data_IF_304487941644
#
_entry.id   IF_304487941644
#
_cell.length_a   1.000
_cell.length_b   1.000
_cell.length_c   1.000
_cell.angle_alpha   90.00
_cell.angle_beta   90.00
_cell.angle_gamma   90.00
#
_symmetry.space_group_name_H-M   'P 1'
#
loop_
_entity.id
_entity.type
_entity.pdbx_description
1 polymer ?
#
# COMPACT_ATOMS: atom_id res chain seq x y z
N UNK A 1 -27.31 3.70 7.62
CA UNK A 1 -26.60 4.22 7.73
C UNK A 1 -26.41 5.84 7.33
N UNK A 2 -26.33 7.03 8.11
CA UNK A 2 -26.26 8.26 7.28
C UNK A 2 -24.62 8.22 7.08
N UNK A 3 -24.35 8.72 5.92
CA UNK A 3 -23.04 9.31 5.50
C UNK A 3 -22.24 10.46 6.22
N UNK A 4 -21.55 10.02 7.49
CA UNK A 4 -20.62 10.97 7.68
C UNK A 4 -20.62 12.48 7.41
N UNK A 5 -21.83 13.45 7.94
CA UNK A 5 -21.38 14.94 7.94
C UNK A 5 -20.44 15.71 8.10
N UNK A 6 -19.55 16.16 6.72
CA UNK A 6 -18.41 16.36 6.42
C UNK A 6 -17.88 17.55 7.40
N UNK A 7 -17.02 16.99 8.19
CA UNK A 7 -16.38 17.81 9.44
C UNK A 7 -15.59 19.36 8.57
N UNK A 8 -14.94 20.06 9.18
CA UNK A 8 -14.85 21.22 8.46
C UNK A 8 -13.14 21.28 7.78
N UNK A 9 -13.80 21.26 6.15
CA UNK A 9 -12.82 20.65 5.05
C UNK A 9 -11.07 20.84 5.94
N UNK A 10 -10.43 20.02 6.41
CA UNK A 10 -9.14 20.48 6.26
C UNK A 10 -8.04 20.27 4.69
N UNK A 11 -7.16 21.09 4.70
CA UNK A 11 -6.66 21.62 3.11
C UNK A 11 -5.87 20.79 3.21
N UNK A 12 -5.18 19.85 4.28
CA UNK A 12 -4.85 18.92 3.60
C UNK A 12 -4.76 17.68 4.57
N UNK A 13 -4.42 17.07 3.51
CA UNK A 13 -5.17 15.31 4.20
C UNK A 13 -4.61 14.75 4.94
N UNK A 14 -2.83 15.22 5.24
CA UNK A 14 -2.43 14.80 6.52
C UNK A 14 -1.04 15.98 6.67
N UNK A 15 -0.68 15.95 7.78
CA UNK A 15 0.73 16.24 7.72
C UNK A 15 1.91 15.46 8.33
N UNK A 16 3.70 15.33 7.49
CA UNK A 16 4.33 14.71 7.89
C UNK A 16 5.63 15.11 8.80
N UNK A 17 5.12 15.22 10.14
CA UNK A 17 6.33 15.64 11.07
C UNK A 17 7.64 14.18 10.94
N UNK A 18 9.15 14.85 10.73
CA UNK A 18 9.97 13.94 10.56
C UNK A 18 11.67 14.48 11.71
N UNK A 19 11.83 14.26 12.00
CA UNK A 19 13.12 14.64 12.36
C UNK A 19 14.45 15.43 10.36
N UNK A 20 14.59 16.22 10.62
CA UNK A 20 15.03 17.05 9.39
C UNK A 20 16.40 16.17 9.06
N UNK A 21 16.85 14.97 9.34
CA UNK A 21 18.34 14.43 9.08
C UNK A 21 17.70 13.05 8.48
N UNK A 22 18.97 12.65 7.63
CA UNK A 22 18.40 11.29 7.62
C UNK A 22 18.85 10.04 8.51
N UNK A 23 18.66 8.86 8.59
CA UNK A 23 17.24 8.52 7.52
C UNK A 23 16.13 9.36 6.71
N UNK A 24 15.47 9.75 8.39
CA UNK A 24 14.36 10.21 8.79
C UNK A 24 13.80 11.05 7.44
N UNK A 25 14.53 12.07 7.07
CA UNK A 25 14.03 12.98 5.84
C UNK A 25 13.71 12.35 4.45
N UNK A 26 14.72 11.25 4.02
CA UNK A 26 14.36 10.22 3.14
C UNK A 26 13.41 9.55 3.02
N UNK A 27 12.46 9.00 3.90
CA UNK A 27 11.16 8.39 4.17
C UNK A 27 10.47 9.33 4.31
N UNK A 28 10.29 10.67 5.18
CA UNK A 28 9.63 12.07 4.85
C UNK A 28 9.47 12.35 3.24
N UNK A 29 10.16 12.68 2.21
CA UNK A 29 10.33 13.01 0.89
C UNK A 29 9.16 12.08 0.43
N UNK A 30 9.77 10.41 0.62
CA UNK A 30 9.22 9.46 -0.11
C UNK A 30 7.75 9.30 -0.01
N UNK A 31 6.84 9.32 1.36
CA UNK A 31 5.85 9.65 1.72
C UNK A 31 5.10 10.77 1.11
N UNK A 32 5.39 11.93 0.77
CA UNK A 32 4.98 12.71 0.08
C UNK A 32 4.33 12.14 -1.19
N UNK A 33 5.46 12.32 -2.06
CA UNK A 33 5.18 11.47 -3.62
C UNK A 33 4.19 10.65 -3.20
N UNK A 34 4.57 9.02 -2.49
CA UNK A 34 3.49 7.99 -2.46
C UNK A 34 2.36 8.44 -2.28
N UNK A 35 2.06 9.55 -1.28
CA UNK A 35 0.38 9.28 -0.92
C UNK A 35 -0.10 10.23 -1.82
N UNK A 36 0.56 11.41 -2.16
CA UNK A 36 0.06 12.41 -3.41
C UNK A 36 -0.26 11.82 -4.49
N UNK A 37 0.37 10.61 -4.75
CA UNK A 37 0.04 9.45 -5.85
C UNK A 37 -0.77 8.78 -6.15
N UNK A 38 -1.07 8.73 -4.82
CA UNK A 38 -2.24 7.62 -4.27
C UNK A 38 -3.46 7.53 -4.78
N UNK A 39 -3.94 6.43 -5.71
CA UNK A 39 -5.20 6.39 -6.23
C UNK A 39 -6.12 5.43 -5.73
N UNK A 40 -7.13 5.74 -5.24
CA UNK A 40 -8.48 5.06 -4.22
C UNK A 40 -8.53 4.05 -5.69
N UNK A 41 -8.97 2.91 -5.37
CA UNK A 41 -9.42 1.90 -6.18
C UNK A 41 -11.11 2.11 -6.12
N UNK A 42 -11.32 1.89 -7.87
CA UNK A 42 -12.35 2.31 -8.38
C UNK A 42 -13.70 1.75 -7.85
N UNK A 43 -13.51 0.45 -7.02
CA UNK A 43 -14.55 0.08 -6.39
C UNK A 43 -15.05 1.01 -5.00
N UNK A 44 -13.87 1.12 -4.50
CA UNK A 44 -13.74 2.33 -2.96
C UNK A 44 -14.60 3.60 -4.05
N UNK A 45 -13.80 4.00 -5.01
CA UNK A 45 -14.70 5.13 -5.10
C UNK A 45 -16.54 5.07 -5.71
N UNK A 46 -16.27 3.91 -6.01
CA UNK A 46 -17.98 3.77 -6.16
C UNK A 46 -19.05 3.77 -4.82
N UNK A 47 -18.06 3.34 -3.47
CA UNK A 47 -18.82 3.12 -2.89
C UNK A 47 -18.69 4.93 -1.73
N UNK A 48 -18.65 5.49 -2.34
CA UNK A 48 -18.35 6.88 -1.86
C UNK A 48 -17.06 7.68 -1.43
N UNK A 49 -15.62 6.61 -1.47
CA UNK A 49 -14.39 7.55 -1.05
C UNK A 49 -13.76 8.29 -1.90
N UNK A 50 -13.25 8.95 -1.85
CA UNK A 50 -12.18 10.02 -2.66
C UNK A 50 -11.37 9.81 -3.81
N UNK A 51 -11.24 9.52 -4.72
CA UNK A 51 -10.24 9.12 -5.60
C UNK A 51 -9.03 9.33 -5.35
N UNK A 52 -8.25 10.21 -4.52
CA UNK A 52 -7.11 10.86 -4.08
C UNK A 52 -7.59 10.76 -3.04
N UNK A 53 -6.05 10.64 -2.19
CA UNK A 53 -6.06 10.73 -0.21
C UNK A 53 -5.88 12.48 -0.12
N UNK A 54 -5.81 13.38 -1.33
CA UNK A 54 -5.39 15.00 -0.96
C UNK A 54 -4.34 15.51 -0.74
N UNK A 55 -3.52 16.77 -0.96
CA UNK A 55 -2.78 17.31 -0.27
C UNK A 55 -1.76 16.84 0.39
N UNK A 56 -0.47 16.39 0.77
CA UNK A 56 0.14 16.09 1.87
C UNK A 56 1.22 17.34 2.40
N UNK A 57 1.28 18.04 3.48
CA UNK A 57 2.15 18.87 3.69
C UNK A 57 3.12 18.00 4.62
N UNK A 58 4.26 18.19 3.89
CA UNK A 58 5.89 18.36 4.57
C UNK A 58 6.49 19.02 5.04
N UNK A 59 6.89 19.59 6.39
CA UNK A 59 7.94 20.30 7.25
C UNK A 59 9.22 20.23 5.95
N UNK A 60 9.47 21.57 5.39
CA UNK A 60 10.45 21.76 4.71
C UNK A 60 11.56 22.32 5.59
N UNK A 61 13.13 22.13 4.98
CA UNK A 61 14.21 22.61 5.76
C UNK A 61 14.90 23.85 6.01
N UNK A 62 14.01 24.52 5.34
CA UNK A 62 14.00 26.06 4.84
C UNK A 62 13.68 26.95 6.22
N UNK A 63 13.13 26.62 7.15
CA UNK A 63 12.14 27.28 8.36
C UNK A 63 12.88 27.20 9.65
N UNK A 64 14.25 26.67 9.42
CA UNK A 64 15.22 26.35 10.72
C UNK A 64 15.99 27.45 11.20
N UNK A 65 15.76 29.12 11.37
CA UNK A 65 16.18 30.10 12.03
C UNK A 65 15.28 30.22 13.43
N UNK A 66 14.20 29.58 13.90
CA UNK A 66 13.66 30.20 14.68
C UNK A 66 13.05 28.74 15.66
N UNK A 67 13.00 29.57 17.32
CA UNK A 67 13.29 28.91 18.55
C UNK A 67 11.56 28.38 18.74
N UNK A 68 10.44 28.86 17.76
CA UNK A 68 9.49 28.65 17.90
C UNK A 68 8.84 28.08 16.49
N UNK A 69 7.64 26.87 16.10
CA UNK A 69 7.28 26.22 15.35
C UNK A 69 6.59 27.90 14.84
N UNK A 70 6.91 28.26 13.26
CA UNK A 70 6.84 29.04 12.63
C UNK A 70 5.04 28.95 12.48
N UNK A 71 4.41 30.08 12.64
CA UNK A 71 2.92 30.37 12.63
C UNK A 71 2.21 29.56 11.54
N UNK A 72 3.19 30.14 10.49
CA UNK A 72 2.82 28.99 8.79
C UNK A 72 2.85 27.97 9.24
N UNK A 73 3.45 26.90 9.56
CA UNK A 73 3.67 25.21 9.97
C UNK A 73 2.75 25.12 10.87
N UNK A 74 2.62 25.88 11.94
CA UNK A 74 1.33 25.55 12.98
C UNK A 74 -0.04 25.36 12.40
N UNK A 75 0.12 26.32 11.60
CA UNK A 75 -1.09 27.21 10.40
C UNK A 75 -1.58 25.50 9.92
N UNK A 76 -0.72 24.91 8.69
CA UNK A 76 -0.38 23.91 8.39
C UNK A 76 -0.71 22.53 9.16
N UNK A 77 -0.23 22.19 10.54
CA UNK A 77 -0.32 21.52 11.12
C UNK A 77 -1.96 21.59 12.06
N UNK A 78 -2.64 22.70 11.79
CA UNK A 78 -4.03 22.71 12.63
C UNK A 78 -4.46 22.46 11.12
N UNK A 79 -4.58 22.34 9.87
CA UNK A 79 -5.03 22.47 8.59
C UNK A 79 -5.41 21.02 8.34
N UNK A 80 -4.39 20.39 8.94
CA UNK A 80 -4.08 18.76 8.56
C UNK A 80 -4.94 17.80 8.78
N UNK A 81 -5.80 16.64 8.45
CA UNK A 81 -6.60 16.08 9.04
C UNK A 81 -5.61 14.40 10.13
N UNK A 82 -5.02 14.89 8.83
CA UNK A 82 -3.85 12.84 9.97
C UNK A 82 -2.20 14.20 10.15
N UNK A 83 -1.64 13.53 11.07
CA UNK A 83 -0.40 13.57 11.44
C UNK A 83 0.53 12.07 11.54
N UNK A 84 1.00 12.18 10.41
CA UNK A 84 2.27 11.16 10.17
C UNK A 84 3.85 11.44 11.34
N UNK A 85 3.71 10.78 11.90
CA UNK A 85 5.11 10.68 12.57
C UNK A 85 6.12 9.81 11.71
N UNK A 86 7.55 10.15 11.38
CA UNK A 86 8.38 9.04 10.95
C UNK A 86 8.90 8.91 12.18
N UNK A 87 9.15 8.27 13.27
CA UNK A 87 10.04 7.60 14.05
C UNK A 87 11.22 6.67 13.52
N UNK A 88 12.47 7.05 14.54
CA UNK A 88 13.53 6.49 14.01
C UNK A 88 14.04 6.37 15.96
N UNK A 89 15.16 5.39 16.62
CA UNK A 89 15.70 6.19 17.61
C UNK A 89 15.75 7.25 18.29
N UNK A 90 16.31 8.38 17.75
CA UNK A 90 16.66 9.62 17.93
C UNK A 90 15.42 10.98 17.71
N UNK A 91 13.82 10.32 17.58
CA UNK A 91 12.70 10.91 17.27
C UNK A 91 12.03 11.76 18.58
N UNK A 92 12.16 10.63 19.95
CA UNK A 92 11.99 11.05 21.03
C UNK A 92 12.92 12.26 21.83
N UNK A 93 13.89 12.33 20.87
CA UNK A 93 14.76 13.93 21.46
C UNK A 93 14.88 15.22 20.74
N UNK A 94 13.84 14.94 19.54
CA UNK A 94 13.19 15.73 18.65
C UNK A 94 11.98 17.02 19.36
N UNK A 95 12.64 18.40 19.91
CA UNK A 95 11.44 19.04 20.67
C UNK A 95 10.67 19.11 19.49
N UNK A 96 10.82 19.41 18.48
CA UNK A 96 10.17 20.06 17.37
C UNK A 96 8.48 18.72 17.07
N UNK A 97 8.98 17.60 17.02
CA UNK A 97 8.06 15.76 16.49
C UNK A 97 6.95 16.25 18.08
N UNK A 98 7.70 16.74 18.69
CA UNK A 98 6.78 16.39 20.56
C UNK A 98 5.99 17.24 20.47
N UNK A 99 6.53 18.68 20.01
CA UNK A 99 5.80 19.38 20.57
C UNK A 99 4.24 19.94 19.59
N UNK A 100 4.62 19.13 17.96
CA UNK A 100 3.75 18.80 17.06
C UNK A 100 2.74 18.02 17.50
N UNK A 101 3.19 16.68 17.85
CA UNK A 101 2.29 15.64 18.52
C UNK A 101 1.36 16.41 19.60
N UNK A 102 1.85 17.23 20.77
CA UNK A 102 1.11 17.69 21.52
C UNK A 102 -0.05 18.82 21.38
N UNK A 103 0.40 19.25 20.09
CA UNK A 103 -0.48 20.44 20.07
C UNK A 103 -1.54 19.83 18.85
N UNK A 104 -1.27 19.02 17.87
CA UNK A 104 -2.42 17.93 17.52
C UNK A 104 -3.33 17.04 18.47
N UNK A 105 -2.88 16.11 19.59
CA UNK A 105 -3.33 15.84 20.24
C UNK A 105 -4.55 17.14 21.37
N UNK A 106 -3.72 17.96 21.72
CA UNK A 106 -4.41 19.21 22.25
C UNK A 106 -5.91 19.60 21.51
N UNK A 107 -5.51 19.71 20.06
CA UNK A 107 -6.47 19.62 19.03
C UNK A 107 -7.73 18.26 18.79
N UNK A 108 -7.77 17.60 19.78
CA UNK A 108 -8.66 15.97 20.07
C UNK A 108 -8.31 15.37 19.28
N UNK A 109 -7.46 15.43 18.40
CA UNK A 109 -7.08 14.50 17.05
C UNK A 109 -6.00 13.60 17.47
N UNK A 110 -5.57 12.97 18.71
CA UNK A 110 -4.31 12.19 19.53
C UNK A 110 -4.75 10.83 18.46
N UNK A 111 -6.18 10.46 17.99
CA UNK A 111 -6.47 9.32 17.39
C UNK A 111 -5.88 9.44 16.06
N UNK A 112 -5.27 10.59 15.37
CA UNK A 112 -5.62 10.52 13.92
C UNK A 112 -3.91 10.97 14.06
N UNK A 113 -2.81 10.45 15.37
CA UNK A 113 -1.36 10.57 14.43
C UNK A 113 -1.05 9.48 14.35
N UNK A 114 -0.56 9.30 12.69
CA UNK A 114 0.07 7.68 12.40
C UNK A 114 1.44 7.82 12.55
N UNK A 115 2.07 6.77 13.66
CA UNK A 115 3.70 6.56 13.50
C UNK A 115 3.88 5.86 12.59
N UNK A 116 5.21 5.90 12.08
CA UNK A 116 5.88 5.34 10.73
C UNK A 116 7.46 4.72 11.46
N UNK A 117 7.27 3.58 12.04
CA UNK A 117 8.66 2.68 12.34
C UNK A 117 9.47 2.85 11.09
N UNK A 118 10.89 3.38 11.40
CA UNK A 118 12.02 3.48 9.93
C UNK A 118 13.23 2.77 10.53
N UNK A 119 13.20 2.45 11.97
CA UNK A 119 14.34 2.20 12.54
C UNK A 119 13.97 1.65 14.41
N UNK A 120 14.55 0.71 14.45
CA UNK A 120 14.80 0.17 16.06
C UNK A 120 12.74 -0.29 16.27
N UNK A 121 13.13 -0.01 17.66
CA UNK A 121 11.23 -0.54 18.08
C UNK A 121 10.67 0.53 18.14
N UNK A 122 8.90 0.53 18.63
CA UNK A 122 7.90 1.37 18.87
C UNK A 122 8.90 1.71 20.20
N UNK A 123 9.36 1.34 21.23
CA UNK A 123 9.33 1.10 22.95
C UNK A 123 10.89 2.56 22.73
N UNK A 124 11.81 2.51 21.45
CA UNK A 124 13.04 3.32 21.49
C UNK A 124 12.50 4.60 20.65
N UNK A 125 11.76 4.15 19.28
CA UNK A 125 11.73 5.08 18.69
C UNK A 125 10.69 6.10 18.79
N UNK A 126 9.38 5.58 19.42
CA UNK A 126 8.50 6.49 19.74
C UNK A 126 8.33 7.22 20.67
N UNK A 127 8.31 9.00 20.26
CA UNK A 127 7.97 9.71 21.81
C UNK A 127 6.72 9.17 22.53
N UNK A 128 7.52 9.58 23.36
CA UNK A 128 5.76 9.51 24.60
C UNK A 128 4.81 9.81 24.80
N UNK A 129 4.94 11.22 24.21
CA UNK A 129 3.48 11.21 23.97
C UNK A 129 2.43 10.54 22.88
N UNK A 130 3.09 9.74 22.04
CA UNK A 130 2.13 8.85 21.35
C UNK A 130 1.27 7.43 22.04
N UNK A 131 1.92 7.50 23.16
CA UNK A 131 1.56 6.70 24.58
C UNK A 131 0.61 6.69 24.94
N UNK A 132 -0.62 6.35 24.61
CA UNK A 132 -1.86 6.94 25.37
C UNK A 132 -2.53 6.10 26.55
N UNK A 133 -3.20 6.41 27.57
CA UNK A 133 -3.85 5.68 28.63
C UNK A 133 -5.42 5.97 28.64
N UNK A 134 -6.24 4.73 27.84
CA UNK A 134 -7.16 5.03 27.70
C UNK A 134 -7.93 4.32 29.01
N UNK A 135 -9.18 4.58 29.49
CA UNK A 135 -10.16 4.01 30.53
C UNK A 135 -11.31 3.34 29.88
N UNK A 136 -11.32 1.81 30.24
CA UNK A 136 -12.27 1.20 29.77
C UNK A 136 -13.07 0.45 30.66
N UNK A 137 -14.48 0.29 30.71
CA UNK A 137 -15.49 -0.23 31.36
C UNK A 137 -15.90 1.31 32.17
N UNK A 138 -17.26 1.05 32.81
CA UNK A 138 -17.70 1.95 33.58
C UNK A 138 -17.82 1.39 35.12
N UNK A 139 -17.86 2.70 35.61
CA UNK A 139 -18.48 2.47 37.04
C UNK A 139 -16.75 2.40 38.08
N UNK A 140 -17.25 1.93 39.24
CA UNK A 140 -15.78 1.61 40.18
C UNK A 140 -14.92 0.48 39.48
N UNK A 141 -15.48 -0.34 38.32
CA UNK A 141 -14.83 -1.46 37.52
C UNK A 141 -14.46 -0.58 36.58
N UNK A 142 -13.76 0.40 36.44
CA UNK A 142 -12.92 0.95 35.39
C UNK A 142 -11.68 0.86 35.30
N UNK A 143 -10.81 -0.02 33.93
CA UNK A 143 -9.41 0.09 33.99
C UNK A 143 -8.45 0.65 33.10
N UNK A 144 -7.50 1.38 33.44
CA UNK A 144 -6.85 1.98 32.46
C UNK A 144 -5.79 1.27 31.92
N UNK A 145 -5.57 1.02 30.98
CA UNK A 145 -4.89 0.40 29.70
C UNK A 145 -4.02 1.57 29.03
N UNK A 146 -3.35 1.07 28.47
CA UNK A 146 -2.05 1.74 28.01
C UNK A 146 -2.09 1.10 26.59
N UNK A 147 -2.32 2.17 25.64
CA UNK A 147 -2.52 1.79 24.01
C UNK A 147 -1.83 2.30 23.24
N UNK A 148 -0.95 1.24 22.95
CA UNK A 148 0.65 1.91 22.15
C UNK A 148 0.20 2.15 20.71
N UNK A 149 0.09 3.08 20.12
CA UNK A 149 -0.03 3.52 18.84
C UNK A 149 0.42 2.86 17.52
N UNK A 150 -0.52 2.36 16.97
CA UNK A 150 -0.22 1.46 16.05
C UNK A 150 0.27 1.98 14.16
N UNK A 151 0.86 1.83 14.26
CA UNK A 151 1.44 2.03 12.25
C UNK A 151 2.55 1.32 11.61
N UNK A 152 2.36 1.55 10.22
CA UNK A 152 3.53 0.56 9.58
C UNK A 152 5.06 0.89 9.92
N UNK A 153 5.39 -0.08 10.13
CA UNK A 153 6.79 -0.58 10.22
C UNK A 153 7.73 -0.97 9.01
N UNK A 154 8.32 -0.10 8.59
CA UNK A 154 9.61 0.06 7.74
C UNK A 154 11.10 -1.00 8.05
N UNK A 155 11.36 -1.50 9.35
CA UNK A 155 12.13 -2.30 9.19
C UNK A 155 12.00 -3.58 8.12
N UNK A 156 13.40 -3.90 7.88
CA UNK A 156 13.38 -5.29 6.93
C UNK A 156 12.54 -6.60 7.71
N UNK A 157 12.16 -6.92 6.72
CA UNK A 157 11.80 -8.33 7.19
C UNK A 157 12.38 -9.42 6.35
N UNK A 158 12.78 -10.36 6.90
CA UNK A 158 12.52 -11.46 6.38
C UNK A 158 12.09 -12.45 4.62
N UNK A 159 12.38 -12.12 3.94
CA UNK A 159 11.81 -12.19 2.10
C UNK A 159 10.69 -11.41 2.27
N UNK A 160 11.30 -10.12 2.55
CA UNK A 160 10.17 -8.82 1.84
C UNK A 160 11.31 -7.97 1.22
N UNK A 161 10.94 -7.30 0.14
CA UNK A 161 12.16 -6.58 -0.60
C UNK A 161 11.60 -4.89 0.22
N UNK A 162 12.46 -3.73 -0.20
CA UNK A 162 11.91 -2.23 0.38
C UNK A 162 10.93 -2.10 -0.40
N UNK A 163 10.60 -2.31 -1.59
CA UNK A 163 9.58 -1.65 -2.30
C UNK A 163 8.25 -2.71 -1.96
N UNK A 164 8.22 -3.96 -1.47
CA UNK A 164 7.01 -4.79 -0.60
C UNK A 164 7.04 -3.81 0.58
N UNK A 165 8.05 -3.27 1.70
CA UNK A 165 8.06 -3.16 2.90
C UNK A 165 6.87 -1.33 2.76
N UNK A 166 7.91 -1.18 1.32
CA UNK A 166 7.35 0.53 1.23
C UNK A 166 5.87 0.69 1.06
N UNK A 167 5.46 -0.15 0.32
CA UNK A 167 3.58 -0.72 -0.25
C UNK A 167 2.88 -0.85 0.62
N UNK A 168 3.48 -2.02 1.52
CA UNK A 168 2.74 -2.31 2.96
C UNK A 168 2.54 -0.78 3.75
N UNK A 169 3.91 -0.08 3.96
CA UNK A 169 3.32 0.72 4.70
C UNK A 169 2.53 2.12 3.95
N UNK A 170 2.60 2.10 2.80
CA UNK A 170 2.04 3.33 1.86
C UNK A 170 0.50 2.65 1.65
N UNK A 171 0.19 1.90 1.93
CA UNK A 171 -1.28 1.14 1.69
C UNK A 171 -2.04 0.92 3.26
N UNK A 172 -0.80 0.63 4.14
CA UNK A 172 -1.59 0.93 5.75
C UNK A 172 -2.03 2.40 5.83
N UNK A 173 -1.03 3.25 5.53
CA UNK A 173 -1.35 4.86 5.75
C UNK A 173 -2.33 5.33 5.03
N UNK A 174 -2.59 4.95 3.91
CA UNK A 174 -3.60 5.48 2.56
C UNK A 174 -5.43 4.93 3.20
N UNK A 175 -5.01 3.58 3.91
CA UNK A 175 -6.42 2.89 4.74
C UNK A 175 -6.40 3.59 5.81
N UNK A 176 -6.10 4.28 6.37
CA UNK A 176 -6.17 4.48 7.78
C UNK A 176 -6.81 6.63 7.32
N UNK A 177 -5.82 7.04 6.61
CA UNK A 177 -6.46 7.93 6.09
C UNK A 177 -7.48 8.31 5.37
N UNK A 178 -8.17 7.97 4.67
CA UNK A 178 -9.33 6.79 3.71
C UNK A 178 -10.46 6.96 4.63
N UNK A 179 -9.95 5.90 5.90
CA UNK A 179 -11.10 5.41 7.05
C UNK A 179 -11.48 4.16 6.31
N UNK A 180 -10.79 3.29 5.55
CA UNK A 180 -11.43 2.00 4.99
C UNK A 180 -10.37 0.98 5.63
N UNK A 181 -11.22 -0.28 5.67
CA UNK A 181 -10.24 -1.29 6.15
C UNK A 181 -8.69 -1.14 4.84
N UNK A 182 -8.05 -2.04 5.64
CA UNK A 182 -6.55 -2.17 4.86
C UNK A 182 -6.52 -3.20 4.05
N UNK A 183 -7.97 -4.49 4.28
CA UNK A 183 -8.04 -5.09 3.35
C UNK A 183 -8.82 -4.78 1.97
N UNK A 184 -9.26 -3.62 1.65
CA UNK A 184 -10.01 -3.06 0.72
C UNK A 184 -8.72 -2.53 0.16
N UNK A 185 -8.17 -2.18 0.33
CA UNK A 185 -6.65 -1.49 -0.58
C UNK A 185 -6.32 -2.51 -0.69
N UNK A 186 -5.72 -4.13 -0.39
CA UNK A 186 -4.93 -4.87 -1.04
C UNK A 186 -5.26 -5.42 -2.30
N UNK A 187 -6.76 -5.34 -2.70
CA UNK A 187 -7.07 -5.85 -4.02
C UNK A 187 -6.92 -4.79 -4.78
N UNK A 188 -5.86 -3.90 -4.80
CA UNK A 188 -5.43 -2.59 -5.83
C UNK A 188 -4.64 -3.88 -6.32
N UNK A 189 -3.69 -4.51 -6.01
CA UNK A 189 -2.23 -5.27 -6.27
C UNK A 189 -2.72 -6.37 -7.25
N UNK A 190 -3.96 -6.84 -6.81
CA UNK A 190 -4.48 -7.92 -7.62
C UNK A 190 -5.25 -7.18 -8.85
N UNK A 191 -5.92 -6.28 -8.78
CA UNK A 191 -6.61 -5.66 -9.64
C UNK A 191 -5.72 -5.05 -10.62
N UNK A 192 -5.04 -4.34 -10.30
CA UNK A 192 -3.48 -3.84 -11.20
C UNK A 192 -3.06 -5.42 -12.05
N UNK A 193 -2.86 -6.41 -11.10
CA UNK A 193 -2.15 -7.90 -11.69
C UNK A 193 -3.27 -8.05 -13.23
N UNK A 194 -5.10 -8.03 -12.63
CA UNK A 194 -5.76 -8.59 -13.35
C UNK A 194 -6.08 -7.45 -14.70
N UNK A 195 -5.60 -6.09 -14.65
CA UNK A 195 -5.93 -5.02 -15.39
C UNK A 195 -4.63 -5.09 -16.61
N UNK A 196 -3.50 -5.65 -15.76
CA UNK A 196 -2.21 -6.29 -16.71
C UNK A 196 -2.40 -7.46 -17.10
N UNK A 197 -3.22 -8.57 -17.41
CA UNK A 197 -3.11 -9.74 -17.49
C UNK A 197 -3.98 -9.89 -18.63
N UNK A 198 -3.56 -10.02 -20.13
CA UNK A 198 -4.37 -10.16 -20.77
C UNK A 198 -4.37 -12.08 -20.91
N UNK A 199 -5.78 -12.27 -21.18
CA UNK A 199 -6.40 -13.46 -21.58
C UNK A 199 -6.67 -14.12 -23.33
N UNK A 200 -5.85 -15.18 -23.86
CA UNK A 200 -6.70 -15.49 -25.03
C UNK A 200 -6.63 -16.86 -24.94
N UNK A 201 -7.10 -17.15 -25.88
CA UNK A 201 -7.05 -18.66 -26.30
C UNK A 201 -6.48 -19.08 -27.64
N UNK A 202 -6.20 -20.49 -27.45
CA UNK A 202 -5.33 -21.04 -28.82
C UNK A 202 -5.87 -22.45 -28.81
N UNK A 203 -5.82 -23.02 -29.99
CA UNK A 203 -5.45 -24.00 -30.77
C UNK A 203 -4.73 -25.00 -29.85
N UNK A 204 -3.75 -24.66 -30.20
CA UNK A 204 -2.26 -25.30 -29.24
C UNK A 204 -1.55 -24.61 -28.99
N UNK A 205 -0.46 -25.64 -28.30
CA UNK A 205 0.58 -24.36 -27.83
C UNK A 205 2.26 -25.19 -28.21
N UNK A 206 3.12 -24.35 -28.59
CA UNK A 206 4.66 -24.84 -28.91
C UNK A 206 5.12 -24.44 -27.66
N UNK A 207 6.84 -24.98 -27.71
CA UNK A 207 7.59 -24.39 -26.84
C UNK A 207 8.88 -23.68 -27.82
N UNK A 208 8.66 -22.32 -27.70
CA UNK A 208 9.98 -21.63 -28.12
C UNK A 208 10.92 -21.14 -27.08
N UNK A 209 11.97 -21.24 -26.86
CA UNK A 209 13.12 -20.98 -26.47
C UNK A 209 12.67 -22.10 -24.46
N UNK A 210 11.96 -22.77 -24.73
CA UNK A 210 11.69 -23.37 -23.25
C UNK A 210 10.35 -22.59 -22.67
N UNK A 211 10.04 -21.76 -23.17
CA UNK A 211 8.53 -21.25 -22.72
C UNK A 211 7.46 -21.60 -23.47
N UNK A 212 5.93 -21.47 -23.27
CA UNK A 212 4.93 -22.23 -23.63
C UNK A 212 4.35 -21.14 -24.47
N UNK A 213 4.53 -20.98 -26.20
CA UNK A 213 3.71 -20.19 -26.79
C UNK A 213 2.42 -20.48 -27.82
N UNK A 214 1.27 -20.02 -27.59
CA UNK A 214 0.09 -20.22 -28.44
C UNK A 214 -0.01 -19.86 -29.60
N UNK A 215 -0.54 -21.01 -30.56
CA UNK A 215 -0.38 -21.43 -32.28
C UNK A 215 -2.08 -21.14 -31.90
N UNK A 216 -2.29 -20.28 -33.09
CA UNK A 216 -3.62 -20.39 -33.86
C UNK A 216 -4.74 -19.88 -32.94
N UNK A 217 -4.66 -18.33 -32.57
CA UNK A 217 -5.32 -17.78 -31.83
C UNK A 217 -6.99 -18.03 -32.15
N UNK A 218 -7.70 -18.07 -30.81
CA UNK A 218 -9.27 -18.49 -31.26
C UNK A 218 -10.06 -17.76 -30.40
N UNK A 219 -10.94 -17.00 -30.53
CA UNK A 219 -11.89 -16.36 -30.13
C UNK A 219 -12.62 -17.14 -28.66
N UNK A 220 -13.12 -16.87 -28.03
CA UNK A 220 -13.89 -17.51 -26.87
C UNK A 220 -14.88 -18.83 -27.29
N UNK A 221 -15.97 -17.56 -27.98
CA UNK A 221 -16.69 -18.44 -28.82
C UNK A 221 -16.72 -19.49 -29.47
N UNK A 222 -15.50 -19.76 -30.05
CA UNK A 222 -14.87 -20.71 -30.56
C UNK A 222 -14.29 -21.45 -29.57
N UNK A 223 -13.37 -21.29 -28.67
CA UNK A 223 -12.93 -22.00 -27.64
C UNK A 223 -13.56 -23.11 -26.74
N UNK A 224 -14.86 -22.44 -26.63
CA UNK A 224 -16.32 -22.97 -25.58
C UNK A 224 -16.98 -24.48 -26.88
N UNK A 225 -16.68 -24.53 -27.95
CA UNK A 225 -17.15 -25.61 -28.67
C UNK A 225 -16.35 -26.62 -29.15
N UNK A 226 -14.64 -26.48 -28.30
CA UNK A 226 -13.88 -27.30 -28.48
C UNK A 226 -13.55 -28.08 -26.96
N UNK A 227 -13.33 -29.49 -27.80
CA UNK A 227 -13.05 -30.48 -26.77
C UNK A 227 -12.12 -30.41 -25.98
N UNK A 228 -11.18 -29.53 -26.33
CA UNK A 228 -9.62 -28.54 -25.66
C UNK A 228 -9.47 -27.62 -26.74
N UNK A 229 -9.01 -26.44 -25.71
CA UNK A 229 -8.07 -25.24 -25.99
C UNK A 229 -7.20 -24.88 -25.03
N UNK A 230 -5.76 -23.88 -25.66
CA UNK A 230 -5.01 -23.31 -24.34
C UNK A 230 -5.56 -21.85 -24.05
N UNK A 231 -5.92 -21.56 -23.15
CA UNK A 231 -6.11 -20.66 -22.39
C UNK A 231 -4.64 -19.88 -21.75
N UNK A 232 -3.90 -18.94 -22.49
CA UNK A 232 -2.98 -18.29 -22.22
C UNK A 232 -3.25 -17.16 -21.25
N UNK A 233 -2.39 -17.06 -20.31
CA UNK A 233 -2.78 -15.86 -19.40
C UNK A 233 -1.14 -15.12 -19.56
N UNK A 234 -1.11 -13.71 -20.14
CA UNK A 234 -0.22 -12.87 -20.33
C UNK A 234 -0.22 -11.57 -19.70
N UNK A 235 1.20 -11.13 -18.88
CA UNK A 235 1.29 -10.05 -18.33
C UNK A 235 2.38 -9.57 -19.17
N UNK A 236 2.55 -8.16 -19.23
CA UNK A 236 3.33 -6.97 -20.07
C UNK A 236 4.15 -8.03 -21.47
N UNK A 237 3.08 -8.64 -21.84
CA UNK A 237 3.62 -9.22 -22.85
C UNK A 237 3.85 -10.94 -22.83
N UNK A 238 4.25 -11.20 -21.34
CA UNK A 238 4.90 -12.44 -21.44
C UNK A 238 4.38 -13.52 -20.40
N UNK A 239 4.07 -15.04 -21.29
CA UNK A 239 3.09 -15.25 -20.83
C UNK A 239 3.56 -16.18 -19.41
N UNK A 240 2.46 -16.01 -18.66
CA UNK A 240 2.78 -16.48 -16.97
C UNK A 240 2.06 -17.81 -16.73
N UNK A 241 0.64 -17.85 -17.51
CA UNK A 241 0.27 -18.95 -17.05
C UNK A 241 -0.82 -19.93 -18.38
N UNK A 242 -0.56 -20.77 -18.60
CA UNK A 242 -0.98 -21.91 -19.66
C UNK A 242 -1.92 -22.55 -19.18
N UNK A 243 -3.21 -22.65 -19.42
CA UNK A 243 -4.40 -24.10 -19.07
C UNK A 243 -4.53 -25.11 -20.15
N UNK A 244 -4.58 -26.00 -20.11
CA UNK A 244 -5.37 -26.57 -20.83
C UNK A 244 -6.66 -27.25 -20.48
N UNK A 245 -7.74 -26.68 -21.74
CA UNK A 245 -8.95 -26.70 -21.09
C UNK A 245 -9.62 -27.15 -21.75
N UNK A 246 -11.35 -27.77 -21.31
CA UNK A 246 -11.95 -28.25 -21.94
C UNK A 246 -12.86 -26.52 -22.45
N UNK A 247 -14.23 -26.83 -23.73
CA UNK A 247 -15.15 -25.47 -23.73
C UNK A 247 -15.69 -24.94 -22.57
N UNK A 248 -16.09 -25.96 -21.30
CA UNK A 248 -16.89 -25.60 -20.29
C UNK A 248 -15.49 -25.16 -19.18
N UNK A 249 -14.32 -25.16 -19.40
CA UNK A 249 -13.60 -24.45 -18.90
C UNK A 249 -12.27 -25.83 -17.83
N UNK A 250 -13.02 -26.84 -17.73
CA UNK A 250 -12.53 -27.59 -17.37
C UNK A 250 -11.29 -27.97 -17.51
N UNK A 251 -10.32 -28.19 -16.63
CA UNK A 251 -8.57 -28.38 -16.86
C UNK A 251 -8.71 -30.35 -17.28
N UNK A 252 -7.93 -30.10 -18.52
CA UNK A 252 -8.06 -31.53 -19.31
C UNK A 252 -6.31 -31.93 -19.69
N UNK A 253 -6.04 -32.73 -18.78
CA UNK A 253 -4.37 -33.28 -18.21
C UNK A 253 -4.33 -33.97 -19.48
N UNK A 254 -2.65 -33.80 -19.90
CA UNK A 254 -2.48 -34.67 -20.71
C UNK A 254 -1.66 -35.91 -20.59
N UNK A 255 -1.55 -36.82 -21.47
CA UNK A 255 -1.29 -38.13 -21.06
C UNK A 255 -0.30 -38.43 -19.85
N UNK A 256 0.74 -37.50 -19.45
CA UNK A 256 1.78 -37.41 -18.12
C UNK A 256 0.94 -36.46 -16.84
N UNK A 257 -0.30 -36.41 -17.10
CA UNK A 257 -0.98 -35.25 -15.86
C UNK A 257 -1.43 -34.27 -16.12
N UNK A 258 -0.32 -33.51 -16.93
CA UNK A 258 -0.50 -32.20 -16.50
C UNK A 258 -1.08 -31.34 -17.36
N UNK A 259 -2.20 -30.52 -17.24
CA UNK A 259 -2.96 -29.28 -17.76
C UNK A 259 -2.56 -27.91 -17.53
N UNK A 260 -2.19 -27.55 -16.77
CA UNK A 260 -1.68 -26.13 -16.39
C UNK A 260 0.25 -26.19 -16.65
N UNK A 261 0.37 -24.89 -17.21
CA UNK A 261 2.16 -24.64 -16.92
C UNK A 261 2.25 -23.61 -16.25
N UNK A 262 2.69 -23.12 -14.90
CA UNK A 262 3.23 -21.98 -14.52
C UNK A 262 4.36 -21.44 -15.09
N UNK A 263 4.65 -19.82 -15.33
CA UNK A 263 5.96 -19.52 -16.26
C UNK A 263 6.49 -18.33 -15.33
N UNK A 264 8.03 -18.04 -14.87
CA UNK A 264 8.67 -17.67 -14.19
C UNK A 264 9.29 -16.32 -15.03
N UNK A 265 9.50 -15.21 -14.74
CA UNK A 265 10.19 -14.64 -15.56
C UNK A 265 11.63 -13.86 -14.38
N UNK A 266 12.64 -13.52 -14.73
CA UNK A 266 13.50 -12.91 -14.38
C UNK A 266 13.78 -11.29 -15.35
N UNK A 267 12.75 -10.79 -14.59
CA UNK A 267 12.72 -9.29 -14.77
C UNK A 267 11.96 -8.75 -16.31
N UNK A 268 11.74 -7.75 -16.52
CA UNK A 268 10.49 -7.74 -17.65
C UNK A 268 12.25 -7.10 -18.88
N UNK A 269 12.41 -8.39 -19.84
CA UNK A 269 13.42 -7.64 -20.75
C UNK A 269 12.84 -7.62 -22.39
N UNK A 270 12.71 -6.70 -23.17
CA UNK A 270 12.40 -6.65 -24.12
C UNK A 270 12.73 -7.67 -25.22
N UNK A 271 11.93 -8.18 -25.81
CA UNK A 271 12.39 -9.17 -26.99
C UNK A 271 12.60 -10.83 -26.93
N UNK A 272 13.62 -11.04 -26.30
CA UNK A 272 14.19 -12.25 -26.46
C UNK A 272 14.38 -12.87 -24.75
N UNK A 273 13.73 -12.34 -24.30
CA UNK A 273 13.81 -13.04 -22.48
C UNK A 273 13.53 -14.40 -22.86
N UNK A 274 14.39 -15.33 -21.89
CA UNK A 274 14.25 -16.63 -21.21
C UNK A 274 13.57 -17.12 -20.24
N UNK A 275 12.72 -17.93 -20.31
CA UNK A 275 11.95 -18.61 -18.94
C UNK A 275 12.74 -19.04 -17.42
N UNK A 276 13.24 -18.31 -16.29
CA UNK A 276 13.44 -18.93 -15.61
C UNK A 276 13.18 -20.47 -15.51
N UNK A 277 11.61 -21.13 -15.29
CA UNK A 277 11.57 -22.05 -15.26
C UNK A 277 10.05 -21.92 -15.93
N UNK A 278 9.44 -23.12 -15.52
CA UNK A 278 8.40 -23.56 -16.00
C UNK A 278 7.87 -24.88 -15.25
N UNK A 279 7.02 -24.62 -14.50
CA UNK A 279 6.34 -25.85 -13.72
C UNK A 279 5.09 -26.36 -14.23
#
# INVERSE_FOLDING_TARGET
MTPPQDPPRHRYAAFISYRHREPDRAVARWLVDALEGFETPDRLVREGYPRRLGTVFRDDDELKAEAELSPAIRRALYDSRHLIVVCSPNTPMSTWVRAEIRLFQHWGRGDRVIPVLIEGSPAVSFPPELIRTEVVGDGPDAEFRTVEPRGPDLNPRQGETEAEQKQRALITIAATVLGCAYSDLLNRVEERLRKLTSVAHYRDIVRRWGAPEGVGEIGEDIARRREVSYRVERRGGQVVRVNRINGRGFPQPEENGVCQWDVAWREPIPGDARPLRVD
#
